data_IF_972386062889
#
_entry.id   IF_972386062889
#
_cell.length_a   1.000
_cell.length_b   1.000
_cell.length_c   1.000
_cell.angle_alpha   90.00
_cell.angle_beta   90.00
_cell.angle_gamma   90.00
#
_symmetry.space_group_name_H-M   'P 1'
#
loop_
_entity.id
_entity.type
_entity.pdbx_description
1 polymer ?
#
# COMPACT_ATOMS: atom_id res chain seq x y z
N UNK A 1 18.59 25.78 2.78
CA UNK A 1 18.64 24.41 3.43
C UNK A 1 17.61 23.23 3.06
N UNK A 2 17.84 22.43 3.00
CA UNK A 2 16.64 21.29 2.70
C UNK A 2 16.11 21.90 4.56
N UNK A 3 14.60 21.44 4.69
CA UNK A 3 14.12 21.24 5.75
C UNK A 3 14.93 19.53 6.28
N UNK A 4 14.98 20.09 7.91
CA UNK A 4 14.99 18.57 8.38
C UNK A 4 13.99 17.72 8.93
N UNK A 5 14.10 17.02 8.90
CA UNK A 5 12.71 15.88 9.03
C UNK A 5 11.82 16.43 10.27
N UNK A 6 11.90 17.06 11.11
CA UNK A 6 11.08 17.61 12.09
C UNK A 6 10.11 19.02 11.23
N UNK A 7 11.26 19.46 10.69
CA UNK A 7 10.60 21.12 9.72
C UNK A 7 10.03 21.01 8.78
N UNK A 8 9.88 19.22 8.04
CA UNK A 8 8.42 18.71 7.26
C UNK A 8 7.58 18.88 7.72
N UNK A 9 6.22 19.71 6.33
CA UNK A 9 4.99 19.58 7.05
C UNK A 9 4.43 17.92 6.00
N UNK A 10 3.01 17.44 6.55
CA UNK A 10 2.52 16.18 6.04
C UNK A 10 3.23 15.61 4.56
N UNK A 11 3.02 16.42 3.81
CA UNK A 11 3.22 15.86 2.06
C UNK A 11 4.53 16.15 2.11
N UNK A 12 5.29 16.89 2.54
CA UNK A 12 6.80 16.62 2.50
C UNK A 12 7.66 15.78 3.21
N UNK A 13 6.91 15.17 3.95
CA UNK A 13 7.47 13.86 4.80
C UNK A 13 6.79 12.76 4.02
N UNK A 14 5.32 12.59 3.20
CA UNK A 14 5.34 11.55 3.11
C UNK A 14 5.95 11.86 1.65
N UNK A 15 6.16 12.73 0.93
CA UNK A 15 7.53 12.34 -0.04
C UNK A 15 8.63 12.02 -0.21
N UNK A 16 9.42 12.45 1.10
CA UNK A 16 10.44 12.22 1.93
C UNK A 16 10.22 10.18 1.88
N UNK A 17 9.40 9.64 2.51
CA UNK A 17 9.07 8.18 2.49
C UNK A 17 8.57 7.46 1.28
N UNK A 18 7.85 8.59 0.21
CA UNK A 18 8.23 7.81 -1.52
C UNK A 18 9.50 7.56 -1.53
N UNK A 19 10.27 9.15 -1.25
CA UNK A 19 11.90 8.37 -2.10
C UNK A 19 12.97 7.66 -1.55
N UNK A 20 12.39 7.33 -0.30
CA UNK A 20 13.02 6.33 0.36
C UNK A 20 12.77 4.66 0.22
N UNK A 21 11.60 4.41 -0.28
CA UNK A 21 11.43 3.33 -0.49
C UNK A 21 12.00 3.21 -1.77
N UNK A 22 11.30 4.21 -2.90
CA UNK A 22 12.28 4.14 -4.69
C UNK A 22 13.70 4.12 -4.44
N UNK A 23 14.04 4.35 -3.75
CA UNK A 23 15.62 3.93 -3.30
C UNK A 23 16.23 3.05 -3.03
N UNK A 24 15.61 1.89 -2.02
CA UNK A 24 15.29 0.92 -1.31
C UNK A 24 14.84 -0.24 -2.41
N UNK A 25 14.41 -0.28 -3.56
CA UNK A 25 14.08 -0.84 -4.49
C UNK A 25 14.67 -0.73 -6.00
N UNK A 26 15.26 0.63 -6.12
CA UNK A 26 16.49 0.66 -6.78
C UNK A 26 17.82 -0.38 -6.17
N UNK A 27 18.16 -0.07 -5.06
CA UNK A 27 19.51 -1.22 -4.60
C UNK A 27 19.00 -2.30 -4.51
N UNK A 28 17.64 -2.51 -4.57
CA UNK A 28 17.54 -4.52 -4.53
C UNK A 28 17.42 -4.88 -6.09
N UNK A 29 16.88 -3.82 -7.01
CA UNK A 29 17.30 -4.06 -8.48
C UNK A 29 18.68 -4.44 -8.77
N UNK A 30 19.74 -3.75 -8.22
CA UNK A 30 21.17 -3.49 -8.54
C UNK A 30 22.24 -4.41 -7.47
N UNK A 31 21.13 -5.19 -6.27
CA UNK A 31 21.83 -6.22 -5.43
C UNK A 31 22.01 -7.26 -5.99
N UNK A 32 23.12 -7.80 -5.84
CA UNK A 32 23.85 -9.55 -6.30
C UNK A 32 23.81 -10.29 -4.75
N UNK A 33 23.10 -11.52 -4.43
CA UNK A 33 22.74 -12.43 -3.56
C UNK A 33 22.01 -12.20 -2.96
N UNK A 34 21.22 -13.28 -2.32
CA UNK A 34 20.04 -13.68 -1.65
C UNK A 34 19.79 -12.98 -0.12
N UNK A 35 20.72 -13.22 0.33
CA UNK A 35 21.39 -12.24 1.97
C UNK A 35 21.17 -10.62 1.27
N UNK A 36 21.26 -10.37 0.57
CA UNK A 36 21.29 -8.85 0.41
C UNK A 36 20.17 -8.32 -0.30
N UNK A 37 19.40 -9.28 -0.90
CA UNK A 37 17.77 -9.09 -1.62
C UNK A 37 17.40 -9.03 -0.78
N UNK A 38 17.32 -9.99 0.44
CA UNK A 38 16.14 -10.05 1.45
C UNK A 38 16.53 -9.15 2.24
N UNK A 39 17.08 -8.78 2.63
CA UNK A 39 17.85 -7.53 3.67
C UNK A 39 16.93 -6.31 3.10
N UNK A 40 17.21 -6.14 2.21
CA UNK A 40 16.39 -4.92 1.07
C UNK A 40 14.92 -5.02 0.99
N UNK A 41 14.51 -5.80 0.97
CA UNK A 41 13.17 -6.29 0.49
C UNK A 41 12.17 -6.25 1.80
N UNK A 42 13.07 -6.98 3.24
CA UNK A 42 12.35 -6.76 4.59
C UNK A 42 12.38 -5.01 4.86
N UNK A 43 13.70 -4.46 4.27
CA UNK A 43 13.33 -3.14 4.57
C UNK A 43 11.99 -2.01 3.87
N UNK A 44 12.12 -2.59 2.76
CA UNK A 44 11.07 -1.69 1.78
C UNK A 44 9.67 -2.38 2.24
N UNK A 45 9.46 -3.82 2.95
CA UNK A 45 8.02 -3.89 3.25
C UNK A 45 7.94 -3.37 5.10
N UNK A 46 9.12 -3.02 5.92
CA UNK A 46 8.69 -2.61 6.52
C UNK A 46 8.23 -0.80 6.58
N UNK A 47 8.92 -0.21 5.87
CA UNK A 47 8.86 0.97 5.67
C UNK A 47 7.33 1.72 5.08
N UNK A 48 7.29 0.57 3.57
CA UNK A 48 5.48 0.24 3.24
C UNK A 48 4.61 -0.36 4.33
N UNK A 49 4.84 -0.45 5.38
CA UNK A 49 3.66 -0.96 6.08
C UNK A 49 3.24 0.23 6.86
N UNK A 50 4.67 0.66 7.70
CA UNK A 50 4.73 2.12 8.15
C UNK A 50 3.76 3.16 7.50
N UNK A 51 4.10 3.34 6.29
CA UNK A 51 3.49 4.68 5.35
C UNK A 51 2.50 4.25 5.24
N UNK A 52 1.77 2.75 4.77
CA UNK A 52 0.27 3.38 4.78
C UNK A 52 -0.33 2.87 5.98
N UNK A 53 0.45 2.93 7.47
CA UNK A 53 -0.52 3.32 8.67
C UNK A 53 -0.56 4.64 8.78
N UNK A 54 0.23 5.63 8.62
CA UNK A 54 0.00 7.10 8.95
C UNK A 54 -0.72 7.60 8.08
N UNK A 55 -0.72 6.91 6.63
CA UNK A 55 -1.91 7.56 5.41
C UNK A 55 -3.37 6.84 5.79
N UNK A 56 -3.64 5.93 6.13
CA UNK A 56 -4.83 5.58 6.14
C UNK A 56 -5.37 5.68 7.61
N UNK A 57 -4.55 5.92 8.40
CA UNK A 57 -5.33 6.11 10.10
C UNK A 57 -5.17 8.14 9.99
N UNK A 58 -4.36 8.74 8.97
CA UNK A 58 -4.45 10.14 9.76
C UNK A 58 -4.21 11.38 8.15
N UNK A 59 -4.15 10.90 7.54
CA UNK A 59 -3.72 11.62 6.25
C UNK A 59 -4.90 11.55 5.18
N UNK A 60 -5.44 10.31 4.96
CA UNK A 60 -6.70 9.61 4.31
C UNK A 60 -8.10 10.50 4.74
N UNK A 61 -7.97 9.70 6.22
CA UNK A 61 -9.09 10.43 7.14
C UNK A 61 -9.91 12.36 7.05
N UNK A 62 -7.94 12.84 7.23
CA UNK A 62 -8.07 13.82 6.82
C UNK A 62 -8.56 14.66 5.60
N UNK A 63 -8.29 14.51 4.62
CA UNK A 63 -9.05 14.31 3.15
C UNK A 63 -10.00 14.29 3.11
N UNK A 64 -10.66 12.81 3.48
CA UNK A 64 -12.12 12.42 3.41
C UNK A 64 -13.04 13.57 3.32
N UNK A 65 -14.02 13.87 2.11
CA UNK A 65 -15.04 14.86 1.97
C UNK A 65 -14.77 16.24 1.55
N UNK A 66 -12.88 16.69 1.99
CA UNK A 66 -12.26 17.55 1.76
C UNK A 66 -11.94 17.96 -0.11
N UNK A 67 -11.17 16.74 -0.14
CA UNK A 67 -10.65 16.38 -1.60
C UNK A 67 -12.03 15.44 -2.60
N UNK A 68 -11.21 15.20 -3.85
CA UNK A 68 -12.41 14.08 -4.48
C UNK A 68 -12.21 12.37 -3.58
N UNK A 69 -13.18 12.25 -3.16
CA UNK A 69 -13.45 10.52 -2.22
C UNK A 69 -13.00 9.59 -3.37
N UNK A 70 -13.34 9.97 -4.64
CA UNK A 70 -12.48 8.38 -5.52
C UNK A 70 -10.69 8.25 -5.31
N UNK A 71 -10.23 9.47 -5.23
CA UNK A 71 -9.06 9.25 -5.20
C UNK A 71 -8.56 8.70 -3.80
N UNK A 72 -9.19 8.98 -2.48
CA UNK A 72 -9.12 8.26 -1.86
C UNK A 72 -9.02 6.59 -1.61
N UNK A 73 -10.45 6.53 -2.10
CA UNK A 73 -11.02 5.55 -2.30
C UNK A 73 -10.03 4.54 -3.17
N UNK A 74 -9.57 5.23 -3.98
CA UNK A 74 -8.20 4.50 -5.22
C UNK A 74 -7.51 3.69 -4.38
N UNK A 75 -6.77 5.21 -3.53
CA UNK A 75 -5.33 4.56 -2.82
C UNK A 75 -5.32 3.68 -1.43
N UNK A 76 -7.03 3.62 -1.25
CA UNK A 76 -7.33 2.46 -0.16
C UNK A 76 -6.81 0.82 -0.92
N UNK A 77 -7.68 0.79 -2.09
CA UNK A 77 -7.64 -0.33 -2.73
C UNK A 77 -6.02 -0.94 -3.37
N UNK A 78 -5.23 0.10 -3.66
CA UNK A 78 -3.98 0.05 -4.29
C UNK A 78 -3.31 0.24 -2.74
N UNK A 79 -3.34 0.15 -1.64
CA UNK A 79 -2.23 0.16 -0.22
C UNK A 79 -2.54 -1.59 -0.10
N UNK A 80 -4.21 -1.80 -0.59
CA UNK A 80 -4.23 -3.37 -0.41
C UNK A 80 -3.43 -4.49 -1.01
N UNK A 81 -3.52 -4.11 -2.50
CA UNK A 81 -3.07 -4.79 -3.24
C UNK A 81 -1.38 -5.14 -2.91
N UNK A 82 -0.62 -3.46 -2.73
CA UNK A 82 0.50 -3.69 -1.97
C UNK A 82 0.43 -4.62 -0.63
N UNK A 83 -0.24 -4.28 0.02
CA UNK A 83 -0.39 -5.37 1.70
C UNK A 83 -0.78 -7.07 1.51
N UNK A 84 -1.21 -7.23 0.47
CA UNK A 84 -0.71 -8.77 -0.03
C UNK A 84 0.43 -9.07 -0.60
N UNK A 85 1.24 -7.80 -1.45
CA UNK A 85 2.69 -8.71 -2.05
C UNK A 85 3.15 -8.47 -0.95
N UNK A 86 3.33 -7.27 0.39
CA UNK A 86 4.20 -7.29 1.31
C UNK A 86 3.65 -8.90 2.01
N UNK A 87 2.93 -9.28 2.20
CA UNK A 87 2.92 -10.32 3.22
C UNK A 87 3.27 -11.33 2.64
N UNK A 88 3.37 -11.46 1.10
CA UNK A 88 3.81 -13.18 0.45
C UNK A 88 5.11 -12.74 0.41
N UNK A 89 5.95 -11.85 0.39
CA UNK A 89 7.38 -11.14 0.37
C UNK A 89 7.41 -12.21 1.40
N UNK A 90 7.37 -11.68 2.90
CA UNK A 90 7.50 -11.45 4.35
C UNK A 90 7.23 -12.95 4.30
N UNK A 91 6.07 -14.08 4.14
CA UNK A 91 5.97 -15.01 4.12
C UNK A 91 6.71 -15.98 3.70
N UNK A 92 7.57 -15.68 2.41
CA UNK A 92 8.17 -15.99 1.62
C UNK A 92 9.98 -16.35 1.83
N UNK A 93 10.63 -16.04 1.25
CA UNK A 93 11.79 -15.64 1.30
C UNK A 93 12.72 -15.90 -0.31
N UNK A 94 14.50 -15.33 -0.64
CA UNK A 94 15.00 -15.43 -1.92
C UNK A 94 15.15 -16.63 -2.01
N UNK A 95 14.90 -18.29 -1.87
CA UNK A 95 15.02 -18.71 -2.24
C UNK A 95 13.68 -19.66 -3.08
N UNK A 96 12.69 -18.53 -2.90
CA UNK A 96 11.25 -18.74 -3.85
C UNK A 96 11.03 -18.71 -5.07
N UNK A 97 10.68 -19.28 -6.14
CA UNK A 97 11.22 -18.72 -7.92
C UNK A 97 10.60 -17.65 -7.73
N UNK A 98 9.25 -17.10 -7.43
CA UNK A 98 8.76 -15.70 -7.93
C UNK A 98 8.73 -14.38 -6.67
N UNK A 99 10.23 -15.14 -5.85
CA UNK A 99 10.52 -13.46 -5.23
C UNK A 99 11.09 -12.19 -5.44
N UNK A 100 11.61 -12.35 -6.49
CA UNK A 100 12.33 -11.13 -7.28
C UNK A 100 10.76 -10.16 -7.94
N UNK A 101 10.44 -11.03 -8.49
CA UNK A 101 8.93 -11.35 -9.01
C UNK A 101 8.49 -10.54 -8.72
N UNK A 102 7.96 -10.75 -7.25
CA UNK A 102 6.81 -10.12 -6.10
C UNK A 102 7.67 -8.80 -5.97
N UNK A 103 8.86 -8.79 -5.66
CA UNK A 103 9.43 -7.59 -5.36
C UNK A 103 9.44 -6.62 -6.31
N UNK A 104 9.58 -6.73 -7.87
CA UNK A 104 9.23 -5.97 -8.74
C UNK A 104 7.91 -5.62 -8.90
N UNK A 105 7.12 -6.44 -9.21
CA UNK A 105 5.47 -6.03 -9.32
C UNK A 105 5.18 -4.93 -7.78
N UNK A 106 5.57 -5.38 -6.40
CA UNK A 106 5.83 -4.37 -5.73
C UNK A 106 5.72 -2.95 -5.86
N UNK A 107 7.30 -3.16 -6.25
CA UNK A 107 8.00 -1.50 -6.58
C UNK A 107 6.82 -1.19 -7.95
N UNK A 108 6.41 -1.36 -8.88
CA UNK A 108 5.78 -0.90 -9.95
C UNK A 108 4.76 -0.13 -9.38
N UNK A 109 3.68 -0.92 -8.90
CA UNK A 109 2.67 -0.64 -8.30
C UNK A 109 2.60 0.66 -7.27
N UNK A 110 4.06 0.24 -6.26
CA UNK A 110 4.16 1.88 -5.64
C UNK A 110 4.50 3.04 -6.36
N UNK A 111 5.38 2.73 -7.63
CA UNK A 111 5.87 3.96 -8.24
C UNK A 111 4.49 4.68 -9.05
N UNK A 112 3.27 3.36 -9.21
CA UNK A 112 2.09 4.25 -9.74
C UNK A 112 1.15 4.97 -9.08
N UNK A 113 0.88 4.84 -7.79
CA UNK A 113 0.28 4.99 -6.55
C UNK A 113 1.23 6.42 -6.30
N UNK A 114 2.24 6.63 -6.45
CA UNK A 114 2.85 7.65 -5.90
C UNK A 114 2.81 8.77 -7.07
N UNK A 115 2.80 8.20 -7.80
CA UNK A 115 2.59 9.14 -9.11
C UNK A 115 1.08 9.85 -9.28
N UNK A 116 0.17 9.06 -8.85
CA UNK A 116 -1.49 9.90 -8.41
C UNK A 116 -1.22 10.35 -7.35
N UNK A 117 -0.88 9.71 -6.32
CA UNK A 117 -0.66 11.35 -5.16
C UNK A 117 0.12 12.48 -5.30
N UNK A 118 1.40 12.43 -6.09
CA UNK A 118 2.26 13.34 -6.43
C UNK A 118 1.65 14.38 -7.54
N UNK A 119 0.86 14.13 -8.24
CA UNK A 119 0.26 14.62 -9.29
C UNK A 119 -0.08 16.22 -9.33
N UNK A 120 0.58 17.20 -9.93
CA UNK A 120 0.72 18.42 -9.86
C UNK A 120 -0.40 19.40 -9.53
N UNK A 121 -1.72 19.24 -10.27
CA UNK A 121 -2.73 19.49 -10.19
C UNK A 121 -4.05 18.76 -9.41
N UNK A 122 -4.10 17.34 -10.20
CA UNK A 122 -5.03 16.59 -9.68
C UNK A 122 -5.38 15.88 -8.45
N UNK A 123 -3.92 15.17 -8.06
CA UNK A 123 -3.05 14.83 -7.13
C UNK A 123 -3.64 14.71 -5.74
N UNK A 124 -3.35 13.79 -5.18
CA UNK A 124 -4.44 13.98 -3.96
C UNK A 124 -3.46 14.82 -2.90
N UNK A 125 -2.19 14.93 -2.81
CA UNK A 125 -1.51 16.29 -2.28
C UNK A 125 -1.85 16.91 -2.53
N UNK A 126 -1.45 17.88 -4.21
CA UNK A 126 -2.25 18.93 -4.32
C UNK A 126 -3.72 19.38 -4.21
N UNK A 127 -4.73 18.36 -4.35
CA UNK A 127 -6.12 18.98 -3.71
C UNK A 127 -5.97 18.99 -2.05
N UNK A 128 -5.25 18.61 -1.22
CA UNK A 128 -5.45 18.63 0.14
C UNK A 128 -5.06 19.80 0.90
N UNK A 129 -3.58 19.86 -0.23
CA UNK A 129 -3.11 21.38 0.08
C UNK A 129 -4.14 22.84 -0.28
N UNK A 130 -4.75 22.44 -1.88
CA UNK A 130 -5.97 23.44 -1.84
C UNK A 130 -6.96 23.48 -1.01
N UNK A 131 -7.29 22.49 -0.42
CA UNK A 131 -8.63 22.55 0.62
C UNK A 131 -8.06 23.64 1.98
N UNK A 132 -6.78 23.28 1.95
CA UNK A 132 -6.52 24.35 3.74
C UNK A 132 -6.53 23.43 4.83
N UNK A 133 -6.15 22.05 4.09
CA UNK A 133 -6.18 21.28 5.62
C UNK A 133 -4.59 21.57 6.47
N UNK A 134 -4.23 21.38 7.94
CA UNK A 134 -3.55 21.79 8.38
C UNK A 134 -2.35 20.63 8.44
N UNK A 135 -1.20 21.04 7.36
CA UNK A 135 -0.29 19.68 6.88
C UNK A 135 0.55 20.11 7.90
N UNK A 136 0.88 21.09 8.81
CA UNK A 136 1.73 21.35 10.08
C UNK A 136 1.13 20.80 11.26
N UNK A 137 0.11 20.13 11.60
CA UNK A 137 -0.84 19.67 12.88
C UNK A 137 -1.11 18.20 12.38
N UNK A 138 -1.13 17.88 10.96
CA UNK A 138 -1.41 16.52 10.47
C UNK A 138 0.71 15.75 10.42
N UNK A 139 1.54 16.45 10.22
CA UNK A 139 2.53 15.89 10.05
C UNK A 139 2.55 15.57 12.08
N UNK A 140 2.94 16.61 12.36
CA UNK A 140 3.06 16.21 14.19
C UNK A 140 2.43 14.88 14.58
N UNK A 141 1.06 14.53 13.76
CA UNK A 141 0.40 13.22 14.10
C UNK A 141 0.80 12.41 13.57
N UNK A 142 1.21 12.67 12.55
CA UNK A 142 1.96 11.35 11.21
C UNK A 142 3.49 10.95 11.93
N UNK A 143 4.17 11.84 12.46
CA UNK A 143 5.28 11.75 13.56
C UNK A 143 5.42 10.19 14.15
N UNK A 144 4.54 11.18 15.23
CA UNK A 144 4.32 10.43 16.69
C UNK A 144 4.28 9.18 15.84
N UNK A 145 2.73 8.91 15.68
CA UNK A 145 2.55 7.56 14.60
C UNK A 145 3.56 6.53 14.23
N UNK A 146 4.23 6.96 13.17
CA UNK A 146 5.50 6.53 12.69
C UNK A 146 6.31 6.27 13.33
N UNK A 147 6.72 6.68 14.61
CA UNK A 147 7.57 6.20 15.69
C UNK A 147 7.64 5.02 16.53
N UNK A 148 5.91 5.05 16.27
CA UNK A 148 5.16 3.63 17.29
C UNK A 148 4.72 2.51 15.92
N UNK A 149 4.77 2.71 15.28
CA UNK A 149 4.44 2.04 14.05
C UNK A 149 5.91 1.26 13.96
N UNK A 150 6.66 2.05 13.55
CA UNK A 150 8.24 1.38 13.25
C UNK A 150 8.64 0.16 14.55
N UNK A 151 8.27 1.66 15.80
CA UNK A 151 9.08 0.58 17.20
C UNK A 151 7.99 -0.71 17.28
N UNK A 152 6.76 -1.29 16.73
CA UNK A 152 5.89 -2.07 16.82
C UNK A 152 6.10 -3.07 15.82
N UNK A 153 6.38 -2.77 14.31
CA UNK A 153 6.57 -3.59 13.47
C UNK A 153 8.68 -3.92 12.94
N UNK A 154 9.31 -2.91 13.65
CA UNK A 154 10.61 -3.47 13.15
C UNK A 154 11.37 -4.93 13.74
N UNK A 155 11.40 -5.40 12.96
CA UNK A 155 12.01 -6.85 13.28
C UNK A 155 11.05 -8.31 13.50
N UNK A 156 9.86 -7.77 13.10
CA UNK A 156 8.14 -8.10 13.13
C UNK A 156 7.58 -8.79 11.89
N UNK A 157 8.48 -9.26 10.72
CA UNK A 157 7.89 -9.92 9.48
C UNK A 157 6.86 -10.81 10.20
N UNK A 158 6.20 -11.64 11.32
CA UNK A 158 5.65 -12.44 11.48
C UNK A 158 3.96 -11.41 11.66
N UNK A 159 4.60 -9.83 12.11
CA UNK A 159 3.01 -9.13 11.81
C UNK A 159 2.17 -8.44 10.46
N UNK A 160 1.58 -9.09 10.04
CA UNK A 160 0.79 -9.03 8.58
C UNK A 160 0.23 -7.52 8.41
N UNK A 161 0.25 -6.99 6.96
CA UNK A 161 -0.17 -5.93 7.03
C UNK A 161 -1.65 -6.37 6.65
N UNK A 162 -2.73 -5.41 7.31
CA UNK A 162 -3.61 -5.80 7.31
C UNK A 162 -4.48 -5.00 5.95
N UNK A 163 -5.73 -5.80 5.29
CA UNK A 163 -5.97 -5.60 4.33
C UNK A 163 -7.02 -4.58 5.00
N UNK A 164 -8.09 -3.55 4.26
CA UNK A 164 -9.65 -2.88 4.70
C UNK A 164 -10.66 -3.06 3.49
N UNK A 165 -10.63 -3.39 2.48
CA UNK A 165 -11.38 -3.23 1.36
C UNK A 165 -11.25 -4.90 0.99
N UNK A 166 -10.63 -5.23 0.72
CA UNK A 166 -10.20 -7.04 0.73
C UNK A 166 -10.88 -7.70 1.89
N UNK A 167 -11.79 -8.55 1.58
CA UNK A 167 -12.14 -9.23 2.35
C UNK A 167 -12.24 -10.78 2.18
N UNK A 168 -10.91 -11.43 2.44
CA UNK A 168 -10.64 -12.82 1.95
C UNK A 168 -11.31 -13.39 2.21
N UNK A 169 -11.60 -13.41 4.20
CA UNK A 169 -12.41 -14.31 4.66
C UNK A 169 -13.91 -14.60 4.27
N UNK A 170 -14.56 -13.28 4.06
CA UNK A 170 -16.23 -13.47 3.41
C UNK A 170 -15.94 -13.96 1.83
N UNK A 171 -14.92 -13.95 1.20
CA UNK A 171 -14.98 -14.93 -0.21
C UNK A 171 -14.65 -16.48 -0.03
N UNK A 172 -13.93 -16.55 0.93
CA UNK A 172 -13.97 -18.06 0.96
C UNK A 172 -14.89 -18.85 1.67
N UNK A 173 -15.43 -18.07 2.43
CA UNK A 173 -16.99 -18.36 3.22
C UNK A 173 -18.06 -18.38 2.31
N UNK A 174 -17.70 -17.08 1.35
CA UNK A 174 -19.19 -17.11 0.51
C UNK A 174 -18.86 -18.57 -0.60
N UNK A 175 -17.58 -19.13 -0.94
CA UNK A 175 -17.72 -19.99 -2.31
C UNK A 175 -17.38 -21.49 -1.38
N UNK A 176 -17.44 -21.50 -0.26
CA UNK A 176 -17.98 -22.95 0.70
C UNK A 176 -19.64 -22.99 1.12
N UNK A 177 -20.16 -22.26 1.22
CA UNK A 177 -21.30 -22.79 1.47
C UNK A 177 -22.88 -22.67 0.75
N UNK A 178 -22.38 -22.34 -0.59
CA UNK A 178 -23.34 -22.79 -1.44
C UNK A 178 -23.26 -23.29 -2.25
N UNK A 179 -23.46 -24.62 -2.71
CA UNK A 179 -22.97 -25.62 -3.54
C UNK A 179 -23.56 -25.41 -4.73
N UNK A 180 -22.44 -24.95 -5.57
CA UNK A 180 -23.29 -24.55 -7.08
C UNK A 180 -23.72 -25.85 -8.04
N UNK A 181 -25.28 -25.21 -7.96
CA UNK A 181 -26.04 -25.83 -8.66
C UNK A 181 -26.14 -25.52 -10.10
N UNK A 182 -25.49 -27.07 -10.82
CA UNK A 182 -25.40 -26.90 -12.39
C UNK A 182 -26.69 -26.15 -12.89
N UNK A 183 -26.09 -25.32 -13.69
CA UNK A 183 -27.16 -24.00 -14.36
C UNK A 183 -27.85 -25.04 -15.60
N UNK A 184 -29.05 -24.85 -15.48
CA UNK A 184 -30.06 -25.85 -16.08
C UNK A 184 -29.85 -26.30 -17.19
N UNK A 185 -29.38 -27.52 -17.74
CA UNK A 185 -29.10 -28.12 -18.96
C UNK A 185 -29.51 -27.40 -20.13
N UNK A 186 -29.49 -27.49 -21.28
CA UNK A 186 -29.30 -26.55 -22.31
C UNK A 186 -30.35 -27.30 -23.44
N UNK A 187 -31.12 -28.12 -22.93
CA UNK A 187 -32.16 -29.01 -23.76
C UNK A 187 -33.62 -28.31 -23.64
N UNK A 188 -34.25 -26.87 -23.42
CA UNK A 188 -35.17 -26.84 -23.12
C UNK A 188 -35.18 -25.23 -24.87
N UNK A 189 -34.44 -25.39 -25.54
CA UNK A 189 -34.49 -24.72 -27.14
C UNK A 189 -35.22 -25.54 -28.16
N UNK A 190 -36.20 -26.29 -28.08
CA UNK A 190 -36.82 -26.72 -28.92
C UNK A 190 -38.96 -27.49 -28.93
N UNK A 191 -39.33 -25.94 -28.71
CA UNK A 191 -40.64 -25.88 -29.34
C UNK A 191 -41.42 -24.93 -29.21
N UNK A 192 -41.41 -24.76 -30.74
CA UNK A 192 -41.94 -23.60 -31.59
C UNK A 192 -42.18 -24.38 -32.63
N UNK A 193 -42.86 -25.09 -32.93
CA UNK A 193 -43.55 -25.30 -34.21
C UNK A 193 -44.84 -24.49 -34.44
#
# INVERSE_FOLDING_TARGET
MPKTYEEMDAIALLKADHREVEEIFAKFEKASGKDRKQKLAEQACLELKVHTIIEEEIFYPACRGQIEDDLVNEAYVEHDAAKVLINEIEAGGPDEAFYDAKVKVLSEMIEHHVEEEEKRSEGMFSQARAAGLDMDALADQMRARKKTAMAELKGRPDIPAETRTFHGDDVESALTDEPITPSRPADDLGALR
#
